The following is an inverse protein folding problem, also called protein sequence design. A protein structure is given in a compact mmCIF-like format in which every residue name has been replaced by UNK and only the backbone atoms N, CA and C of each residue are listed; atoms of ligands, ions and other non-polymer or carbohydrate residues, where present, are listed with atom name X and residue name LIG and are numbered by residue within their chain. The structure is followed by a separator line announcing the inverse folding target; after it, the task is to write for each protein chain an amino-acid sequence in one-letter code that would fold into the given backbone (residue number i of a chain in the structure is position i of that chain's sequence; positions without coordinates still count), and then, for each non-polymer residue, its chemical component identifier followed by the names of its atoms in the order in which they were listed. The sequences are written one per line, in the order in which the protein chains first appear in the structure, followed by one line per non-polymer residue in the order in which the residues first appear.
data_IF_181462190559
#
_entry.id   IF_181462190559
#
_cell.length_a   1.000
_cell.length_b   1.000
_cell.length_c   1.000
_cell.angle_alpha   90.00
_cell.angle_beta   90.00
_cell.angle_gamma   90.00
#
_symmetry.space_group_name_H-M   'P 1'
#
loop_
_entity.id
_entity.type
_entity.pdbx_description
1 polymer ?
#
# COMPACT_ATOMS: atom_id res chain seq x y z
N UNK A 1 33.97 -8.71 -9.72
CA UNK A 1 33.30 -7.61 -10.17
C UNK A 1 33.82 -6.05 -10.72
N UNK A 2 32.95 -6.19 -12.25
CA UNK A 2 32.60 -5.16 -12.95
C UNK A 2 32.84 -4.06 -12.34
N UNK A 3 33.33 -2.86 -13.02
CA UNK A 3 33.37 -1.10 -12.58
C UNK A 3 31.57 -1.15 -12.74
N UNK A 4 30.75 -1.33 -13.82
CA UNK A 4 29.69 -1.59 -13.73
C UNK A 4 28.64 -2.36 -13.31
N UNK A 5 29.41 -3.54 -12.87
CA UNK A 5 28.40 -4.77 -11.55
C UNK A 5 28.02 -3.67 -10.50
N UNK A 6 29.22 -2.59 -10.11
CA UNK A 6 29.17 -2.07 -8.69
C UNK A 6 28.25 -1.14 -8.79
N UNK A 7 28.19 -0.48 -9.87
CA UNK A 7 27.24 0.63 -9.86
C UNK A 7 25.76 0.28 -10.05
N UNK A 8 25.44 -0.72 -10.86
CA UNK A 8 24.04 -1.54 -11.04
C UNK A 8 23.70 -2.23 -8.89
N UNK A 9 24.43 -2.52 -8.35
CA UNK A 9 24.82 -3.30 -7.10
C UNK A 9 24.24 -1.70 -6.20
N UNK A 10 25.12 -0.96 -6.51
CA UNK A 10 24.62 0.52 -5.64
C UNK A 10 23.19 0.81 -5.84
N UNK A 11 22.61 0.78 -7.02
CA UNK A 11 21.44 1.34 -7.56
C UNK A 11 20.32 0.38 -6.67
N UNK A 12 20.28 -0.88 -6.98
CA UNK A 12 19.73 -2.02 -6.35
C UNK A 12 19.78 -1.57 -4.46
N UNK A 13 20.91 -1.39 -3.85
CA UNK A 13 20.83 -0.88 -2.56
C UNK A 13 20.39 0.60 -2.58
N UNK A 14 20.05 1.11 -3.10
CA UNK A 14 19.10 2.47 -3.01
C UNK A 14 18.08 2.39 -3.05
N UNK A 15 17.54 1.37 -4.29
CA UNK A 15 15.94 0.68 -4.43
C UNK A 15 15.63 -0.05 -3.20
N UNK A 16 16.58 -0.55 -2.77
CA UNK A 16 16.07 -1.60 -1.11
C UNK A 16 15.61 -0.74 0.07
N UNK A 17 16.75 0.43 0.28
CA UNK A 17 16.58 1.43 1.30
C UNK A 17 15.09 1.84 0.65
N UNK A 18 14.51 2.18 -0.34
CA UNK A 18 13.41 2.79 -0.29
C UNK A 18 12.52 2.16 0.05
N UNK A 19 12.74 0.99 -0.02
CA UNK A 19 11.83 -0.24 0.38
C UNK A 19 11.15 0.07 1.99
N UNK A 20 11.95 -0.02 2.54
CA UNK A 20 12.25 0.17 3.75
C UNK A 20 11.80 1.46 4.67
N UNK A 21 11.49 2.41 4.08
CA UNK A 21 10.24 3.61 4.38
C UNK A 21 8.89 3.49 3.29
N UNK A 22 8.78 1.74 3.14
CA UNK A 22 7.49 2.20 2.74
C UNK A 22 7.42 2.38 1.23
N UNK A 23 8.13 2.78 0.70
CA UNK A 23 8.00 2.78 -0.95
C UNK A 23 7.96 1.05 -1.05
N UNK A 24 6.70 1.00 -2.37
CA UNK A 24 6.51 -0.31 -2.93
C UNK A 24 6.92 -0.46 -4.31
N UNK A 25 8.12 -1.43 -4.44
CA UNK A 25 8.74 -2.32 -5.69
C UNK A 25 7.69 -2.86 -6.56
N UNK A 26 7.71 -2.70 -7.42
CA UNK A 26 7.25 -3.64 -8.62
C UNK A 26 7.82 -3.73 -10.16
N UNK A 27 7.80 -4.83 -10.47
CA UNK A 27 9.34 -4.85 -11.89
C UNK A 27 7.69 -4.71 -12.80
N UNK A 28 8.24 -4.02 -14.05
CA UNK A 28 7.92 -4.02 -15.39
C UNK A 28 9.08 -4.45 -16.41
N UNK A 29 9.00 -5.30 -16.84
CA UNK A 29 10.09 -6.05 -17.98
C UNK A 29 9.38 -6.79 -19.12
N UNK A 30 9.81 -6.14 -20.05
CA UNK A 30 9.69 -7.02 -21.55
C UNK A 30 10.77 -8.28 -21.83
N UNK A 31 10.06 -9.25 -20.51
CA UNK A 31 10.96 -10.70 -20.55
C UNK A 31 10.35 -11.76 -20.68
N UNK A 32 10.51 -13.12 -20.76
CA UNK A 32 10.00 -14.36 -20.08
C UNK A 32 10.08 -14.24 -18.51
N UNK A 33 8.70 -14.60 -18.29
CA UNK A 33 8.76 -14.73 -15.69
C UNK A 33 9.69 -15.62 -16.12
N UNK A 34 10.04 -16.38 -16.05
CA UNK A 34 11.10 -17.23 -15.32
C UNK A 34 12.84 -16.66 -15.80
N UNK A 35 12.95 -16.25 -16.57
CA UNK A 35 13.85 -15.35 -17.25
C UNK A 35 14.17 -14.21 -15.65
N UNK A 36 13.47 -13.15 -15.68
CA UNK A 36 12.90 -12.11 -15.18
C UNK A 36 13.37 -13.14 -13.82
N UNK A 37 12.62 -14.10 -13.12
CA UNK A 37 12.97 -14.47 -12.19
C UNK A 37 14.46 -15.30 -11.43
N UNK A 38 14.93 -15.79 -12.67
CA UNK A 38 16.35 -16.09 -12.53
C UNK A 38 16.99 -14.96 -12.20
N UNK A 39 17.13 -13.65 -13.09
CA UNK A 39 17.96 -12.27 -12.46
C UNK A 39 18.00 -11.73 -11.42
N UNK A 40 16.39 -12.10 -10.51
CA UNK A 40 16.45 -11.62 -9.58
C UNK A 40 16.46 -12.69 -8.17
N UNK A 41 16.96 -13.60 -8.70
CA UNK A 41 17.32 -15.20 -7.88
C UNK A 41 18.83 -15.01 -7.78
N UNK A 42 19.61 -14.03 -8.86
CA UNK A 42 20.86 -14.00 -8.89
C UNK A 42 21.91 -14.16 -7.16
N UNK A 43 22.94 -15.00 -6.80
CA UNK A 43 23.20 -14.62 -5.82
C UNK A 43 23.63 -13.05 -4.97
N UNK A 44 24.59 -12.87 -5.70
CA UNK A 44 25.17 -11.40 -5.62
C UNK A 44 24.15 -10.54 -5.52
N UNK A 45 23.02 -10.23 -6.54
CA UNK A 45 21.41 -9.35 -6.24
C UNK A 45 21.31 -8.70 -4.97
N UNK A 46 21.28 -7.55 -4.82
CA UNK A 46 20.76 -6.99 -3.20
C UNK A 46 19.38 -7.41 -3.35
N UNK A 47 18.65 -7.23 -4.42
CA UNK A 47 17.01 -7.28 -4.83
C UNK A 47 16.65 -8.71 -5.08
N UNK A 48 15.48 -9.14 -4.46
CA UNK A 48 15.19 -10.17 -4.49
C UNK A 48 14.02 -10.26 -4.69
N UNK A 49 12.95 -11.52 -5.28
CA UNK A 49 11.81 -11.39 -5.75
C UNK A 49 10.87 -10.76 -4.74
N UNK A 50 11.39 -11.44 -3.12
CA UNK A 50 10.74 -10.98 -1.97
C UNK A 50 10.64 -9.37 -1.84
N UNK A 51 11.47 -8.87 -2.16
CA UNK A 51 11.15 -7.56 -2.33
C UNK A 51 10.14 -7.00 -3.08
N UNK A 52 9.46 -7.50 -4.25
CA UNK A 52 8.73 -7.17 -4.95
C UNK A 52 7.45 -7.31 -4.63
N UNK A 53 6.32 -6.32 -4.46
CA UNK A 53 4.90 -6.57 -4.30
C UNK A 53 4.26 -7.16 -5.81
N UNK A 54 4.73 -7.16 -6.74
CA UNK A 54 4.15 -7.30 -7.84
C UNK A 54 5.48 -7.57 -8.85
N UNK A 55 5.30 -8.84 -9.46
CA UNK A 55 6.68 -8.81 -10.63
C UNK A 55 5.56 -8.79 -12.50
N UNK A 56 5.99 -7.60 -13.03
CA UNK A 56 4.95 -8.16 -14.65
C UNK A 56 6.46 -8.09 -15.54
N UNK A 57 6.82 -9.24 -15.80
CA UNK A 57 7.48 -9.58 -17.11
C UNK A 57 7.07 -10.68 -17.82
N UNK A 58 6.30 -9.95 -18.87
CA UNK A 58 5.88 -10.35 -20.37
C UNK A 58 6.65 -9.71 -21.46
N UNK A 59 5.89 -9.67 -22.46
CA UNK A 59 5.85 -9.12 -23.76
C UNK A 59 5.22 -7.59 -24.08
N UNK A 60 3.88 -7.73 -23.46
CA UNK A 60 2.95 -6.37 -23.33
C UNK A 60 3.58 -5.36 -23.37
N UNK A 61 3.24 -4.24 -23.57
CA UNK A 61 3.92 -2.65 -23.66
C UNK A 61 4.05 -2.51 -22.33
N UNK A 62 4.95 -1.97 -22.03
CA UNK A 62 5.09 -0.98 -20.44
C UNK A 62 4.38 -0.19 -20.33
N UNK A 63 3.30 0.63 -20.98
CA UNK A 63 2.43 1.50 -20.38
C UNK A 63 1.30 0.67 -19.97
N UNK A 64 1.29 -0.36 -20.77
CA UNK A 64 -0.19 -1.68 -20.42
C UNK A 64 0.30 -2.02 -19.22
N UNK A 65 1.62 -2.77 -18.91
CA UNK A 65 1.54 -3.47 -17.65
C UNK A 65 1.88 -2.27 -16.34
N UNK A 66 2.21 -1.30 -16.65
CA UNK A 66 2.20 0.12 -15.85
C UNK A 66 0.78 0.60 -15.59
N UNK A 67 -0.37 0.23 -15.74
CA UNK A 67 -1.87 0.79 -15.87
C UNK A 67 -1.96 -0.17 -14.95
N UNK A 68 -1.36 -2.02 -15.43
CA UNK A 68 -2.43 -3.13 -14.74
C UNK A 68 -1.73 -3.28 -13.40
N UNK A 69 -0.31 -2.80 -13.49
CA UNK A 69 0.24 -2.41 -12.10
C UNK A 69 -0.90 -1.51 -10.84
N UNK A 70 -1.19 -0.29 -11.94
CA UNK A 70 -1.93 0.49 -10.46
C UNK A 70 -3.24 0.22 -10.49
N UNK A 71 -3.86 -0.50 -10.78
CA UNK A 71 -4.82 -1.15 -11.06
C UNK A 71 -4.98 -2.32 -9.94
N UNK A 72 -4.26 -3.31 -10.26
CA UNK A 72 -4.05 -4.35 -9.31
C UNK A 72 -3.18 -4.29 -7.86
N UNK A 73 -2.84 -3.11 -7.46
CA UNK A 73 -2.46 -2.51 -6.66
C UNK A 73 -3.92 -1.69 -5.68
N UNK A 74 -4.63 -1.26 -6.52
CA UNK A 74 -5.52 0.11 -6.36
C UNK A 74 -5.11 1.79 -5.64
N UNK A 75 -4.11 1.71 -6.54
CA UNK A 75 -3.56 3.35 -6.50
C UNK A 75 -3.52 3.68 -7.93
N UNK A 76 -3.50 5.40 -7.81
CA UNK A 76 -3.16 6.37 -9.01
C UNK A 76 -2.39 6.19 -9.73
N UNK A 77 -2.60 6.14 -10.54
CA UNK A 77 -1.21 6.26 -11.76
C UNK A 77 -0.24 7.31 -10.98
N UNK A 78 -0.69 8.39 -10.94
CA UNK A 78 0.01 9.61 -9.92
C UNK A 78 0.98 8.95 -8.83
N UNK A 79 0.32 8.11 -8.34
CA UNK A 79 1.75 7.47 -7.14
C UNK A 79 2.32 6.38 -7.26
N UNK A 80 2.97 6.61 -8.77
CA UNK A 80 3.93 5.78 -9.62
C UNK A 80 5.45 6.33 -9.81
N UNK A 81 6.05 5.68 -10.01
CA UNK A 81 7.75 6.11 -10.72
C UNK A 81 7.46 5.27 -11.32
N UNK A 82 8.07 5.49 -12.68
CA UNK A 82 8.63 4.26 -13.51
C UNK A 82 9.97 5.05 -14.21
N UNK A 83 10.33 3.80 -13.66
CA UNK A 83 12.57 3.80 -14.24
C UNK A 83 12.32 3.08 -15.46
N UNK A 84 13.47 3.10 -15.98
CA UNK A 84 13.55 2.47 -17.37
C UNK A 84 14.72 2.76 -18.12
N UNK A 85 15.83 2.52 -18.27
CA UNK A 85 16.90 2.44 -18.74
C UNK A 85 17.03 2.58 -20.46
N UNK A 86 15.58 2.63 -21.18
CA UNK A 86 15.17 2.69 -22.49
C UNK A 86 14.79 4.01 -23.04
N UNK A 87 15.41 5.07 -23.43
CA UNK A 87 14.48 6.44 -23.41
C UNK A 87 13.11 6.24 -24.22
N UNK A 88 13.46 5.46 -25.13
CA UNK A 88 11.89 4.86 -26.00
C UNK A 88 10.86 4.39 -25.13
N UNK A 89 11.40 3.24 -23.89
CA UNK A 89 9.84 2.84 -22.87
C UNK A 89 9.86 4.07 -22.29
N UNK A 90 10.92 4.87 -22.08
CA UNK A 90 10.30 6.33 -21.14
C UNK A 90 9.21 6.78 -21.47
N UNK A 91 9.29 7.58 -22.97
CA UNK A 91 8.36 8.37 -23.97
C UNK A 91 7.20 7.36 -24.06
N UNK A 92 6.63 6.60 -24.72
CA UNK A 92 5.70 5.46 -24.59
C UNK A 92 5.00 5.63 -23.05
N UNK A 93 5.45 5.49 -22.04
CA UNK A 93 4.84 5.64 -20.77
C UNK A 93 4.50 6.94 -20.71
N UNK A 94 5.37 8.13 -20.48
CA UNK A 94 4.88 9.04 -20.24
C UNK A 94 3.73 9.30 -21.30
N UNK A 95 3.59 9.14 -22.00
CA UNK A 95 2.92 9.45 -23.34
C UNK A 95 1.39 8.79 -23.40
N UNK A 96 1.45 7.54 -22.97
CA UNK A 96 0.29 6.65 -22.82
C UNK A 96 -0.36 6.63 -21.23
N UNK A 97 0.61 6.96 -20.55
CA UNK A 97 -0.13 6.56 -18.95
C UNK A 97 0.10 8.20 -18.02
N UNK A 98 -0.89 8.88 -18.42
CA UNK A 98 -1.11 10.09 -17.67
C UNK A 98 -1.14 9.92 -15.96
N UNK A 99 -0.37 10.73 -15.50
CA UNK A 99 0.16 10.88 -14.12
C UNK A 99 1.08 10.15 -13.45
N UNK A 100 2.35 8.95 -14.07
CA UNK A 100 3.08 8.81 -13.85
C UNK A 100 4.05 9.81 -14.08
N UNK A 101 4.66 9.45 -13.05
CA UNK A 101 6.56 10.27 -13.14
C UNK A 101 7.38 9.21 -13.38
N UNK A 102 7.61 9.95 -14.79
CA UNK A 102 8.98 9.22 -15.60
C UNK A 102 10.20 9.97 -15.47
N UNK A 103 11.11 10.29 -14.82
CA UNK A 103 12.21 10.44 -14.53
C UNK A 103 13.01 10.36 -15.98
N UNK A 104 14.01 11.38 -16.11
CA UNK A 104 15.27 11.27 -17.02
C UNK A 104 16.68 10.48 -16.08
N UNK A 105 16.97 9.52 -16.51
CA UNK A 105 18.32 8.55 -15.16
C UNK A 105 19.25 9.25 -15.93
N UNK A 106 19.31 9.47 -17.02
CA UNK A 106 20.53 9.52 -17.79
C UNK A 106 21.19 8.09 -17.86
N UNK A 107 22.67 8.11 -17.38
CA UNK A 107 23.36 6.94 -17.51
C UNK A 107 23.36 6.07 -15.88
N UNK A 108 23.43 5.25 -15.76
CA UNK A 108 23.61 3.93 -14.75
C UNK A 108 24.30 5.14 -13.43
N UNK A 109 25.71 5.80 -13.42
CA UNK A 109 25.99 6.45 -12.09
C UNK A 109 25.07 7.42 -12.11
N UNK A 110 24.30 7.82 -12.87
CA UNK A 110 23.41 9.11 -12.71
C UNK A 110 22.27 8.63 -11.65
N UNK A 111 21.66 7.58 -11.97
CA UNK A 111 20.20 6.85 -11.35
C UNK A 111 19.70 7.26 -9.74
N UNK A 112 20.91 7.35 -9.29
CA UNK A 112 20.63 7.33 -7.47
C UNK A 112 20.33 8.92 -7.49
N UNK A 113 21.85 9.71 -8.07
CA UNK A 113 21.18 11.09 -8.09
C UNK A 113 19.72 11.70 -8.48
N UNK A 114 19.62 11.31 -10.06
CA UNK A 114 18.70 11.57 -10.55
C UNK A 114 17.31 11.48 -9.57
N UNK A 115 17.14 10.32 -9.18
CA UNK A 115 15.99 9.97 -8.41
C UNK A 115 16.14 10.44 -6.94
N UNK A 116 17.24 10.48 -6.69
CA UNK A 116 17.13 10.99 -4.87
C UNK A 116 17.12 12.59 -5.00
N UNK A 117 17.22 13.62 -5.50
CA UNK A 117 16.98 14.95 -6.34
C UNK A 117 15.78 15.33 -6.76
N UNK A 118 15.19 14.38 -7.40
CA UNK A 118 13.90 14.50 -7.85
C UNK A 118 12.53 14.51 -6.57
N UNK A 119 13.17 13.90 -5.20
CA UNK A 119 12.19 14.28 -4.10
C UNK A 119 10.77 12.94 -3.99
N UNK A 120 10.58 12.19 -5.35
CA UNK A 120 9.23 11.29 -5.37
C UNK A 120 9.62 10.53 -3.95
N UNK A 121 10.34 10.19 -3.07
CA UNK A 121 10.09 9.48 -2.40
C UNK A 121 10.30 10.18 -0.52
N UNK A 122 10.75 11.62 -1.08
CA UNK A 122 10.60 11.67 0.89
C UNK A 122 9.25 11.88 1.25
N UNK A 123 9.88 11.56 2.75
CA UNK A 123 8.16 11.08 4.08
C UNK A 123 9.06 12.31 4.97
N UNK A 124 7.36 13.12 5.40
CA UNK A 124 7.48 14.24 6.46
C UNK A 124 7.75 13.56 7.60
N UNK A 125 7.09 11.82 7.73
CA UNK A 125 6.95 11.00 8.79
C UNK A 125 6.78 9.36 8.33
N UNK A 126 7.71 8.67 9.37
CA UNK A 126 7.30 7.60 9.46
C UNK A 126 6.95 6.64 10.12
N UNK A 127 5.75 5.53 9.60
CA UNK A 127 5.07 5.26 10.58
C UNK A 127 5.09 3.71 10.48
N UNK A 128 5.07 2.84 11.61
CA UNK A 128 5.32 1.40 11.84
C UNK A 128 3.87 0.89 10.20
N UNK A 129 2.99 1.36 10.78
CA UNK A 129 2.19 1.23 9.39
C UNK A 129 3.00 1.50 7.67
N UNK A 130 3.63 1.94 7.56
CA UNK A 130 4.31 2.64 5.90
C UNK A 130 5.50 1.88 5.80
N UNK A 131 6.34 1.16 7.25
CA UNK A 131 7.03 -0.10 6.64
C UNK A 131 6.24 -1.22 6.59
N UNK A 132 5.97 -1.64 7.10
CA UNK A 132 4.63 -2.59 6.63
C UNK A 132 3.62 -2.38 5.54
N UNK A 133 3.76 -1.61 4.95
CA UNK A 133 2.65 -0.92 3.61
C UNK A 133 2.58 -2.45 1.91
N UNK A 134 4.01 -2.44 2.12
CA UNK A 134 4.85 -3.46 1.09
C UNK A 134 4.28 -4.84 1.28
N UNK A 135 3.98 -5.22 2.78
CA UNK A 135 3.52 -6.66 2.98
C UNK A 135 1.99 -7.09 3.36
N UNK A 136 1.41 -5.42 3.28
CA UNK A 136 -0.14 -5.52 3.14
C UNK A 136 -0.39 -5.19 2.08
N UNK A 137 0.05 -4.70 0.91
CA UNK A 137 0.22 -4.80 -0.38
C UNK A 137 0.09 -6.31 -1.06
N UNK A 138 0.63 -6.94 -0.15
CA UNK A 138 1.20 -8.20 -1.12
C UNK A 138 -0.07 -9.04 -0.64
N UNK A 139 -0.43 -8.74 0.44
CA UNK A 139 -1.19 -9.67 1.45
C UNK A 139 -2.75 -9.66 0.33
N UNK A 140 -2.85 -8.32 0.09
CA UNK A 140 -3.81 -7.54 -0.97
C UNK A 140 -3.96 -8.46 -2.62
N UNK A 141 -3.10 -8.50 -2.85
CA UNK A 141 -2.60 -9.60 -3.92
C UNK A 141 -2.55 -10.67 -3.84
N UNK A 142 -2.41 -11.57 -3.23
CA UNK A 142 -3.08 -13.22 -2.77
C UNK A 142 -4.45 -12.87 -2.54
N UNK A 143 -4.54 -12.29 -1.70
CA UNK A 143 -6.51 -12.03 -1.24
C UNK A 143 -7.09 -11.82 -2.34
N UNK A 144 -6.86 -11.58 -3.57
CA UNK A 144 -7.43 -11.33 -5.17
C UNK A 144 -7.30 -12.27 -5.84
N UNK A 145 -6.12 -13.14 -5.65
CA UNK A 145 -5.97 -14.38 -5.94
C UNK A 145 -6.77 -15.36 -5.52
N UNK A 146 -6.21 -15.33 -4.79
CA UNK A 146 -7.97 -16.15 -3.89
C UNK A 146 -8.96 -16.52 -4.23
N UNK A 147 -9.82 -15.21 -4.51
CA UNK A 147 -10.86 -14.35 -4.66
C UNK A 147 -11.18 -15.42 -5.90
N UNK A 148 -10.88 -14.85 -6.57
CA UNK A 148 -10.74 -15.75 -8.04
C UNK A 148 -10.70 -17.40 -8.48
N UNK A 149 -10.48 -17.96 -6.98
CA UNK A 149 -10.46 -19.73 -7.29
C UNK A 149 -12.28 -20.07 -6.89
N UNK A 150 -12.74 -19.00 -5.92
CA UNK A 150 -14.30 -19.08 -5.62
C UNK A 150 -15.30 -18.62 -6.43
N UNK A 151 -16.28 -19.25 -6.52
CA UNK A 151 -17.38 -18.93 -7.80
C UNK A 151 -18.55 -18.24 -6.47
N UNK A 152 -18.95 -18.65 -5.18
CA UNK A 152 -19.22 -18.42 -4.06
C UNK A 152 -18.86 -17.54 -2.98
N UNK A 153 -18.68 -16.03 -3.32
CA UNK A 153 -18.24 -14.94 -2.23
C UNK A 153 -18.07 -15.22 -0.97
N UNK A 154 -19.21 -16.37 0.01
CA UNK A 154 -19.33 -16.64 1.22
C UNK A 154 -18.25 -17.84 1.25
N UNK A 155 -17.95 -18.56 0.72
CA UNK A 155 -16.91 -19.65 0.83
C UNK A 155 -15.82 -19.08 0.48
N UNK A 156 -15.60 -17.67 -0.06
CA UNK A 156 -14.38 -17.04 -0.15
C UNK A 156 -14.13 -16.56 1.17
N UNK A 157 -14.95 -15.64 1.93
CA UNK A 157 -14.64 -15.16 3.38
C UNK A 157 -14.68 -15.95 4.18
N UNK A 158 -15.64 -17.57 4.11
CA UNK A 158 -14.96 -18.61 4.91
C UNK A 158 -13.35 -18.80 5.07
N UNK A 159 -12.79 -19.07 3.55
CA UNK A 159 -11.56 -19.18 3.39
C UNK A 159 -10.59 -18.26 4.20
N UNK A 160 -11.04 -16.95 4.48
CA UNK A 160 -10.02 -16.19 5.30
C UNK A 160 -9.38 -16.23 6.47
N UNK A 161 -10.43 -17.29 7.10
CA UNK A 161 -9.98 -17.33 8.89
C UNK A 161 -10.27 -15.85 9.59
N UNK A 162 -11.32 -15.04 9.39
CA UNK A 162 -10.89 -13.76 9.40
C UNK A 162 -11.26 -13.78 11.09
N UNK A 163 -10.43 -13.07 12.05
CA UNK A 163 -10.28 -13.09 13.55
C UNK A 163 -10.77 -11.15 13.73
N UNK A 164 -11.33 -10.61 14.07
CA UNK A 164 -12.04 -9.72 14.62
C UNK A 164 -11.80 -9.33 16.34
N UNK A 165 -11.06 -8.59 16.30
CA UNK A 165 -11.03 -7.86 18.02
C UNK A 165 -11.62 -6.13 18.41
N UNK A 166 -12.69 -6.24 18.87
CA UNK A 166 -13.43 -4.79 19.10
C UNK A 166 -13.01 -5.08 20.56
N UNK A 167 -12.23 -3.36 21.10
CA UNK A 167 -11.72 -2.76 22.25
C UNK A 167 -12.22 -1.63 22.17
N UNK A 168 -12.09 -0.91 23.66
CA UNK A 168 -12.25 0.95 23.57
C UNK A 168 -10.25 0.72 23.47
N UNK A 169 -10.65 2.29 22.97
CA UNK A 169 -9.47 3.07 22.52
C UNK A 169 -8.44 3.00 23.34
N UNK A 170 -7.08 2.41 22.64
CA UNK A 170 -5.76 2.11 23.98
C UNK A 170 -4.39 3.27 23.27
N UNK A 171 -3.72 3.40 23.79
CA UNK A 171 -2.86 4.71 23.70
C UNK A 171 -1.97 3.70 22.29
N UNK A 172 -1.25 3.42 22.14
CA UNK A 172 -0.80 2.68 20.78
C UNK A 172 -0.88 3.04 19.72
N UNK A 173 -2.58 2.85 19.68
CA UNK A 173 -3.46 2.80 18.24
C UNK A 173 -3.97 4.53 18.21
N UNK A 174 -3.62 5.50 19.22
CA UNK A 174 -4.33 6.38 18.88
C UNK A 174 -3.66 7.24 17.96
N UNK A 175 -2.82 7.56 17.35
CA UNK A 175 -1.94 7.95 15.98
C UNK A 175 -3.05 7.29 14.68
N UNK A 176 -2.88 6.02 15.01
CA UNK A 176 -3.86 5.18 13.71
C UNK A 176 -5.51 5.60 13.75
N UNK A 177 -6.00 5.32 14.65
CA UNK A 177 -6.97 6.42 14.78
C UNK A 177 -7.38 7.47 14.15
N UNK A 178 -6.69 8.34 15.21
CA UNK A 178 -7.22 9.77 14.06
C UNK A 178 -6.28 9.73 12.21
N UNK A 179 -5.54 9.02 12.13
CA UNK A 179 -5.40 8.87 10.67
C UNK A 179 -6.66 8.30 9.94
N UNK A 180 -7.09 6.85 10.66
CA UNK A 180 -8.28 6.69 9.97
C UNK A 180 -9.56 7.29 9.89
N UNK A 181 -9.75 8.29 10.70
CA UNK A 181 -10.75 9.52 10.51
C UNK A 181 -10.34 10.58 9.04
N UNK A 182 -8.82 10.54 8.65
CA UNK A 182 -8.84 11.35 8.00
C UNK A 182 -8.44 11.31 6.37
N UNK A 183 -8.10 9.78 6.22
CA UNK A 183 -7.29 9.00 4.81
C UNK A 183 -8.81 8.58 4.69
N UNK A 184 -10.41 8.82 4.75
CA UNK A 184 -11.40 8.14 4.06
C UNK A 184 -12.54 8.89 4.34
N UNK A 185 -13.18 9.11 3.46
CA UNK A 185 -14.58 9.69 3.24
C UNK A 185 -15.46 7.98 2.98
N UNK A 186 -15.27 7.18 2.87
CA UNK A 186 -15.97 5.98 2.53
C UNK A 186 -16.47 5.68 4.04
N UNK A 187 -17.48 5.60 4.19
CA UNK A 187 -18.36 4.85 5.54
C UNK A 187 -18.26 6.12 6.68
N UNK A 188 -17.75 7.37 6.33
CA UNK A 188 -17.55 8.16 7.29
C UNK A 188 -19.12 9.09 7.06
N UNK A 189 -19.77 8.88 7.69
CA UNK A 189 -21.43 9.40 7.71
C UNK A 189 -21.74 10.97 7.88
N UNK A 190 -20.17 11.04 9.05
CA UNK A 190 -20.34 12.96 9.36
C UNK A 190 -19.30 12.87 8.76
N UNK A 191 -18.25 13.18 7.88
CA UNK A 191 -17.36 13.77 6.95
C UNK A 191 -15.98 14.29 7.90
N UNK A 192 -16.56 14.22 9.51
CA UNK A 192 -15.46 14.88 10.74
C UNK A 192 -14.24 14.11 10.74
N UNK A 193 -13.66 14.92 10.46
CA UNK A 193 -12.23 14.61 10.98
C UNK A 193 -11.43 14.98 12.03
N UNK A 194 -10.59 14.35 12.86
CA UNK A 194 -10.25 14.32 14.23
C UNK A 194 -8.57 14.41 14.59
N UNK A 195 -8.18 15.66 14.97
CA UNK A 195 -6.94 14.89 15.17
C UNK A 195 -6.24 14.03 16.37
N UNK A 196 -4.88 13.97 16.83
CA UNK A 196 -4.67 12.46 17.79
C UNK A 196 -5.56 13.29 18.89
N UNK A 197 -5.21 14.55 19.28
CA UNK A 197 -5.39 14.83 20.64
C UNK A 197 -6.71 14.87 20.56
N UNK A 198 -7.76 15.02 19.95
CA UNK A 198 -9.09 15.35 20.13
C UNK A 198 -9.62 13.65 20.18
N UNK A 199 -8.84 12.34 19.30
CA UNK A 199 -9.03 11.30 20.02
C UNK A 199 -8.62 10.87 21.24
N UNK A 200 -7.58 11.33 21.84
CA UNK A 200 -7.24 11.04 23.24
C UNK A 200 -8.43 11.94 24.10
N UNK A 201 -8.60 13.09 23.92
CA UNK A 201 -9.62 13.56 24.51
C UNK A 201 -10.99 13.01 24.56
N UNK A 202 -11.26 12.33 23.50
CA UNK A 202 -12.49 11.18 23.46
C UNK A 202 -12.52 10.06 24.21
N UNK A 203 -11.58 9.49 23.99
CA UNK A 203 -10.73 8.86 25.03
C UNK A 203 -11.12 8.33 26.37
N UNK A 204 -10.34 9.76 26.81
CA UNK A 204 -10.16 10.29 28.80
C UNK A 204 -11.82 10.84 29.16
N UNK A 205 -12.58 11.22 27.99
CA UNK A 205 -13.90 11.66 28.13
C UNK A 205 -14.90 10.62 28.88
N UNK A 206 -15.45 10.05 30.24
CA UNK A 206 -16.26 9.52 30.66
C UNK A 206 -17.71 9.05 29.81
N UNK A 207 -17.96 10.72 29.07
CA UNK A 207 -18.99 11.03 27.76
C UNK A 207 -19.25 10.26 26.86
N UNK A 208 -17.92 9.98 26.41
CA UNK A 208 -17.67 9.12 25.18
C UNK A 208 -17.60 7.63 25.86
N UNK A 209 -18.44 6.93 24.49
CA UNK A 209 -17.82 5.56 24.31
C UNK A 209 -16.73 5.33 22.97
N UNK A 210 -15.59 5.24 22.97
CA UNK A 210 -14.74 4.61 22.39
C UNK A 210 -14.41 2.98 21.62
N UNK A 211 -14.60 2.90 20.57
CA UNK A 211 -14.08 1.52 20.26
C UNK A 211 -13.39 1.41 19.14
N UNK A 212 -12.21 0.95 18.87
CA UNK A 212 -11.80 0.25 17.43
C UNK A 212 -11.79 -1.06 17.19
N UNK A 213 -12.23 -1.70 16.09
CA UNK A 213 -11.87 -2.84 15.31
C UNK A 213 -10.59 -3.16 14.74
N UNK A 214 -9.77 -4.51 14.89
CA UNK A 214 -8.93 -4.80 14.48
C UNK A 214 -9.11 -5.77 13.64
N UNK A 215 -8.89 -6.07 12.51
CA UNK A 215 -8.92 -7.34 11.79
C UNK A 215 -7.95 -8.20 11.27
N UNK A 216 -7.67 -9.72 11.41
CA UNK A 216 -6.48 -10.37 10.76
C UNK A 216 -6.98 -11.01 10.12
N UNK A 217 -6.72 -11.81 9.18
CA UNK A 217 -6.54 -12.98 8.17
C UNK A 217 -5.76 -14.00 8.11
N UNK A 218 -5.97 -15.44 7.17
CA UNK A 218 -4.80 -16.31 7.06
C UNK A 218 -3.48 -15.29 5.95
N UNK A 219 -3.84 -13.95 5.44
CA UNK A 219 -2.63 -13.78 5.07
C UNK A 219 -1.92 -11.88 5.43
N UNK A 220 -2.21 -12.35 7.16
CA UNK A 220 -1.84 -11.38 7.92
C UNK A 220 -2.82 -10.48 8.68
N UNK A 221 -2.11 -9.40 8.99
CA UNK A 221 -3.03 -8.58 10.11
C UNK A 221 -2.89 -7.47 9.27
N UNK A 222 -4.53 -6.72 9.23
CA UNK A 222 -4.67 -5.86 8.48
C UNK A 222 -4.76 -4.55 9.43
N UNK A 223 -4.18 -4.63 10.70
CA UNK A 223 -4.23 -3.63 12.00
C UNK A 223 -5.68 -3.10 12.25
N UNK A 224 -5.86 -1.67 12.60
CA UNK A 224 -7.10 -1.37 13.35
C UNK A 224 -7.84 -0.52 11.77
N UNK A 225 -9.11 -1.25 11.46
CA UNK A 225 -9.99 -1.46 9.89
C UNK A 225 -11.02 -0.46 10.33
N UNK A 226 -11.61 -0.28 12.09
CA UNK A 226 -12.90 0.14 12.32
C UNK A 226 -12.83 1.39 13.53
N UNK A 227 -13.69 2.35 13.18
CA UNK A 227 -12.98 3.11 14.29
C UNK A 227 -14.81 3.52 14.88
N UNK A 228 -15.42 3.31 16.36
CA UNK A 228 -16.78 3.97 16.70
C UNK A 228 -16.65 5.09 17.76
N UNK A 229 -16.92 6.16 17.71
CA UNK A 229 -17.23 7.10 18.51
C UNK A 229 -18.06 7.77 18.90
N UNK A 230 -18.83 7.15 19.81
CA UNK A 230 -20.52 7.47 20.26
C UNK A 230 -20.33 8.74 21.62
N UNK A 231 -20.86 9.62 21.50
CA UNK A 231 -21.73 10.45 22.73
C UNK A 231 -22.47 9.87 23.73
N UNK A 232 -22.28 9.45 24.35
CA UNK A 232 -23.19 9.45 25.63
C UNK A 232 -24.45 10.25 25.83
N UNK A 233 -26.16 10.42 25.56
CA UNK A 233 -26.65 11.26 25.72
C UNK A 233 -28.19 10.72 26.38
N UNK A 234 -29.12 11.27 26.66
CA UNK A 234 -30.54 10.79 26.36
C UNK A 234 -30.85 9.91 25.11
N UNK A 235 -31.84 9.43 25.31
CA UNK A 235 -32.09 8.14 24.13
C UNK A 235 -32.30 8.49 22.40
N UNK A 236 -32.42 10.14 22.88
CA UNK A 236 -32.93 11.00 21.39
C UNK A 236 -32.05 11.78 21.11
N UNK A 237 -30.49 11.21 21.85
CA UNK A 237 -29.34 12.34 21.27
C UNK A 237 -28.38 11.49 21.26
N UNK A 238 -28.35 10.05 20.72
CA UNK A 238 -26.94 9.58 20.48
C UNK A 238 -26.57 9.62 18.82
N UNK A 239 -25.49 10.45 19.23
CA UNK A 239 -24.66 10.78 17.78
C UNK A 239 -23.35 9.19 17.94
N UNK A 240 -23.70 8.70 16.60
CA UNK A 240 -22.80 7.45 16.12
C UNK A 240 -21.96 8.10 15.27
N UNK A 241 -20.44 7.90 15.37
CA UNK A 241 -19.07 7.99 14.42
C UNK A 241 -19.40 6.84 13.63
N UNK A 242 -19.68 5.87 12.55
CA UNK A 242 -19.12 4.48 12.64
C UNK A 242 -18.06 4.72 11.31
N UNK A 243 -16.82 3.67 11.37
CA UNK A 243 -16.51 3.96 10.23
C UNK A 243 -16.11 2.14 10.15
N UNK A 244 -16.66 1.52 9.45
CA UNK A 244 -16.77 0.17 8.89
C UNK A 244 -17.52 -0.78 7.67
N UNK A 245 -17.12 -1.64 7.18
CA UNK A 245 -18.31 -2.26 5.92
C UNK A 245 -19.69 -2.55 6.73
N UNK A 246 -20.66 -1.96 6.22
CA UNK A 246 -22.26 -3.09 6.37
C UNK A 246 -21.79 -3.83 5.66
N UNK A 247 -22.31 -5.23 5.82
CA UNK A 247 -22.61 -5.88 4.99
C UNK A 247 -24.07 -5.25 4.35
N UNK A 248 -24.00 -5.33 3.01
CA UNK A 248 -25.49 -5.18 2.04
C UNK A 248 -26.11 -5.68 2.47
N UNK A 249 -26.87 -5.61 3.30
CA UNK A 249 -28.79 -6.34 3.68
C UNK A 249 -29.39 -5.80 2.32
N UNK A 250 -29.26 -6.34 1.16
CA UNK A 250 -30.05 -6.21 0.22
C UNK A 250 -31.03 -6.45 0.79
N UNK A 251 -32.49 -6.70 0.74
CA UNK A 251 -33.70 -7.19 0.39
C UNK A 251 -33.88 -7.45 -0.69
#
# INVERSE_FOLDING_TARGET
ETPMGQVYSKFQGYVKAQKDIGVMLTVNSKNEYDNALAGLNHPEGDLKPEDFVLIKANWEPKSSNTTAIAQELNILPDSLVFVDDNPAEREIVRAQTAGVAVPEIGTPEQYIRVLDHSGFFEVTSLSEDDRKRSEMYRANVERKVQQERFSDYREYLLSLDMQGIIRPFEAVYMARIAQLTNKSNQFNLTTRRFTQAQIEAFAADPGYITRYGKLTDRFGDNGVVSVVIGRKGTAADVEIYRRGETPDTAD
#
